data_IF_314572837837
#
_entry.id   IF_314572837837
#
_cell.length_a   1.000
_cell.length_b   1.000
_cell.length_c   1.000
_cell.angle_alpha   90.00
_cell.angle_beta   90.00
_cell.angle_gamma   90.00
#
_symmetry.space_group_name_H-M   'P 1'
#
loop_
_entity.id
_entity.type
_entity.pdbx_description
1 polymer ?
#
# COMPACT_ATOMS: atom_id res chain seq x y z
N UNK A 1 6.66 25.85 28.54
CA UNK A 1 5.66 25.21 27.71
C UNK A 1 4.07 24.92 28.03
N UNK A 2 3.40 25.53 27.03
CA UNK A 2 2.03 25.62 27.18
C UNK A 2 1.10 24.49 27.55
N UNK A 3 0.47 23.97 28.07
CA UNK A 3 -0.57 22.54 28.41
C UNK A 3 -0.86 22.21 26.65
N UNK A 4 -1.90 23.24 26.33
CA UNK A 4 -1.99 22.95 24.83
C UNK A 4 -0.72 22.91 23.98
N UNK A 5 0.33 23.67 24.06
CA UNK A 5 1.37 23.19 22.75
C UNK A 5 1.85 21.49 23.27
N UNK A 6 1.93 20.98 24.66
CA UNK A 6 1.86 19.70 24.59
C UNK A 6 0.98 18.87 24.06
N UNK A 7 -0.21 19.60 24.45
CA UNK A 7 -1.65 18.60 23.78
C UNK A 7 -1.64 18.06 22.59
N UNK A 8 -1.29 19.27 21.65
CA UNK A 8 -1.45 19.60 20.12
C UNK A 8 0.28 18.40 19.55
N UNK A 9 1.24 18.69 20.46
CA UNK A 9 2.26 17.86 19.90
C UNK A 9 1.55 16.29 19.81
N UNK A 10 0.93 15.84 20.79
CA UNK A 10 0.54 13.98 21.08
C UNK A 10 -0.42 14.13 20.10
N UNK A 11 -1.32 14.93 19.99
CA UNK A 11 -2.46 14.98 18.36
C UNK A 11 -2.01 14.63 17.29
N UNK A 12 -0.79 15.51 17.31
CA UNK A 12 0.37 15.46 15.71
C UNK A 12 1.05 14.28 15.75
N UNK A 13 1.70 13.38 17.03
CA UNK A 13 2.25 11.93 17.06
C UNK A 13 0.76 11.34 16.98
N UNK A 14 -0.17 11.20 17.20
CA UNK A 14 -1.37 10.26 16.98
C UNK A 14 -1.44 10.08 14.94
N UNK A 15 -1.33 11.54 14.77
CA UNK A 15 -1.50 12.06 13.21
C UNK A 15 -0.54 11.40 12.22
N UNK A 16 0.71 10.64 12.78
CA UNK A 16 1.31 9.98 12.09
C UNK A 16 0.77 9.73 10.64
N UNK A 17 1.35 10.09 9.70
CA UNK A 17 1.84 10.04 7.63
C UNK A 17 0.45 10.52 7.06
N UNK A 18 -1.01 11.51 8.17
CA UNK A 18 -1.53 12.60 7.66
C UNK A 18 -0.58 13.39 7.06
N UNK A 19 -1.48 14.26 6.17
CA UNK A 19 -0.78 15.14 5.24
C UNK A 19 -0.15 16.80 5.83
N UNK A 20 0.86 17.45 6.24
CA UNK A 20 0.59 18.29 6.88
C UNK A 20 -0.17 19.43 7.28
N UNK A 21 -0.98 19.51 5.78
CA UNK A 21 -1.16 20.67 5.57
C UNK A 21 -3.07 20.07 6.52
N UNK A 22 -3.18 18.78 6.63
CA UNK A 22 -4.43 18.67 7.37
C UNK A 22 -4.18 18.47 8.53
N UNK A 23 -2.85 17.98 9.30
CA UNK A 23 -2.33 17.98 10.51
C UNK A 23 -2.49 19.55 10.94
N UNK A 24 -2.07 21.00 10.25
CA UNK A 24 -1.87 21.94 10.73
C UNK A 24 -3.22 22.72 10.83
N UNK A 25 -4.11 21.99 9.64
CA UNK A 25 -5.79 22.70 9.85
C UNK A 25 -6.41 22.31 11.24
N UNK A 26 -6.43 20.92 11.39
CA UNK A 26 -6.77 20.10 12.50
C UNK A 26 -6.20 21.00 14.22
N UNK A 27 -4.85 20.83 14.26
CA UNK A 27 -4.08 22.15 15.06
C UNK A 27 -4.40 23.04 15.26
N UNK A 28 -5.24 23.33 14.34
CA UNK A 28 -5.06 25.63 14.39
C UNK A 28 -6.85 25.10 14.71
N UNK A 29 -7.37 24.46 14.19
CA UNK A 29 -9.24 24.37 14.84
C UNK A 29 -9.17 23.91 15.92
N UNK A 30 -8.35 23.03 16.38
CA UNK A 30 -8.14 22.30 18.15
C UNK A 30 -7.97 23.93 18.56
N UNK A 31 -6.46 24.57 18.74
CA UNK A 31 -6.45 25.68 19.19
C UNK A 31 -7.16 26.82 19.53
N UNK A 32 -8.06 27.15 18.29
CA UNK A 32 -9.22 27.97 18.33
C UNK A 32 -10.33 27.91 19.04
N UNK A 33 -10.94 26.71 19.10
CA UNK A 33 -11.79 25.53 20.24
C UNK A 33 -10.70 25.90 21.70
N UNK A 34 -10.02 25.61 21.77
CA UNK A 34 -9.18 25.85 23.04
C UNK A 34 -9.57 27.45 23.52
N UNK A 35 -9.46 28.22 23.25
CA UNK A 35 -9.10 29.84 23.04
C UNK A 35 -10.69 30.10 23.22
N UNK A 36 -11.83 29.53 22.50
CA UNK A 36 -13.24 29.67 22.77
C UNK A 36 -13.73 29.17 24.01
N UNK A 37 -13.31 27.59 24.22
CA UNK A 37 -13.97 27.06 25.36
C UNK A 37 -13.09 27.17 26.39
N UNK A 38 -11.79 27.54 26.42
CA UNK A 38 -10.94 27.61 27.75
C UNK A 38 -10.47 26.48 28.68
N UNK A 39 -11.04 25.10 27.27
CA UNK A 39 -10.69 23.73 27.77
C UNK A 39 -10.55 22.63 26.85
N UNK A 40 -9.39 22.09 27.07
CA UNK A 40 -9.53 20.65 26.55
C UNK A 40 -9.89 19.61 26.05
N UNK A 41 -10.27 18.82 25.12
CA UNK A 41 -11.20 18.08 25.02
C UNK A 41 -10.36 16.80 26.33
N UNK A 42 -11.51 15.91 26.62
CA UNK A 42 -11.10 14.97 28.30
C UNK A 42 -10.04 13.68 27.30
N UNK A 43 -9.99 13.57 26.16
CA UNK A 43 -10.11 12.36 25.29
C UNK A 43 -8.24 12.25 25.07
N UNK A 44 -8.06 10.75 25.28
CA UNK A 44 -6.52 10.65 25.46
C UNK A 44 -6.12 11.80 23.70
N UNK A 45 -4.90 12.89 23.75
CA UNK A 45 -4.45 13.23 22.56
C UNK A 45 -4.05 11.99 21.63
N UNK A 46 -3.50 11.17 21.95
CA UNK A 46 -2.81 9.99 20.86
C UNK A 46 -4.19 9.83 20.14
N UNK A 47 -5.25 9.16 20.94
CA UNK A 47 -6.18 8.05 20.46
C UNK A 47 -7.04 9.55 19.13
N UNK A 48 -7.37 10.46 20.06
CA UNK A 48 -7.85 11.70 18.55
C UNK A 48 -7.23 11.84 17.34
N UNK A 49 -5.84 11.63 17.33
CA UNK A 49 -4.91 12.27 16.76
C UNK A 49 -4.91 10.53 15.31
N UNK A 50 -5.08 9.53 16.35
CA UNK A 50 -5.50 8.12 15.63
C UNK A 50 -6.91 8.20 14.97
N UNK A 51 -7.87 8.68 15.43
CA UNK A 51 -9.16 8.49 15.37
C UNK A 51 -9.29 9.70 13.72
N UNK A 52 -8.76 10.91 13.91
CA UNK A 52 -8.49 12.04 12.88
C UNK A 52 -7.41 11.47 11.90
N UNK A 53 -6.34 10.19 11.87
CA UNK A 53 -5.94 9.59 10.93
C UNK A 53 -6.94 8.57 9.98
N UNK A 54 -8.01 8.10 10.63
CA UNK A 54 -8.79 7.09 10.07
C UNK A 54 -9.92 8.03 9.28
N UNK A 55 -9.90 9.51 9.40
CA UNK A 55 -10.97 10.41 8.88
C UNK A 55 -10.55 10.85 7.43
N UNK A 56 -9.08 11.79 7.87
CA UNK A 56 -8.15 12.08 6.43
C UNK A 56 -7.40 11.23 6.16
N UNK A 57 -7.28 9.73 6.47
CA UNK A 57 -6.13 8.98 5.91
C UNK A 57 -4.88 9.34 5.65
N UNK A 58 -4.19 8.71 5.11
CA UNK A 58 -2.26 8.66 4.74
C UNK A 58 -2.24 10.21 3.42
N UNK A 59 -1.49 10.57 3.77
CA UNK A 59 -1.01 11.89 2.75
C UNK A 59 -0.32 11.47 1.48
N UNK A 60 -0.68 12.07 0.61
CA UNK A 60 -0.37 11.37 -0.69
C UNK A 60 1.10 11.05 -1.25
N UNK A 61 2.29 11.72 -0.50
CA UNK A 61 3.87 11.53 -0.36
C UNK A 61 3.65 9.67 0.10
N UNK A 62 3.07 9.07 1.16
CA UNK A 62 3.03 8.13 1.45
C UNK A 62 2.13 7.16 0.54
N UNK A 63 1.36 7.90 0.04
CA UNK A 63 0.63 6.76 -0.91
C UNK A 63 1.58 6.25 -2.06
N UNK A 64 1.93 7.49 -3.09
CA UNK A 64 2.58 7.19 -3.71
C UNK A 64 4.18 6.45 -3.69
N UNK A 65 4.80 6.36 -2.51
CA UNK A 65 5.81 5.51 -1.93
C UNK A 65 5.12 3.57 -2.11
N UNK A 66 3.86 3.93 -1.46
CA UNK A 66 3.52 2.38 -1.26
C UNK A 66 2.71 1.57 -2.78
N UNK A 67 2.73 2.88 -3.67
CA UNK A 67 2.30 2.21 -4.96
C UNK A 67 3.56 1.78 -5.91
N UNK A 68 4.59 2.90 -5.80
CA UNK A 68 6.19 2.37 -6.55
C UNK A 68 6.56 1.46 -6.11
N UNK A 69 6.73 0.76 -4.31
CA UNK A 69 7.62 0.30 -4.04
C UNK A 69 6.60 -1.05 -4.24
N UNK A 70 5.60 -1.31 -5.25
CA UNK A 70 4.75 -2.70 -5.07
C UNK A 70 5.18 -3.29 -6.25
N UNK A 71 6.39 -2.03 -7.08
CA UNK A 71 6.46 -2.22 -8.48
C UNK A 71 7.81 -3.25 -8.63
N UNK A 72 8.53 -3.23 -7.68
CA UNK A 72 9.67 -4.36 -7.48
C UNK A 72 9.20 -5.86 -7.23
N UNK A 73 8.02 -5.66 -5.87
CA UNK A 73 7.70 -6.67 -5.90
C UNK A 73 6.52 -7.61 -6.34
N UNK A 74 5.99 -7.40 -7.54
CA UNK A 74 5.42 -7.59 -8.77
C UNK A 74 6.40 -8.67 -9.59
N UNK A 75 7.35 -7.58 -10.09
CA UNK A 75 8.80 -7.85 -10.79
C UNK A 75 8.94 -9.64 -10.11
N UNK A 76 9.67 -9.91 -9.28
CA UNK A 76 10.09 -10.59 -8.52
C UNK A 76 9.27 -11.74 -8.16
N UNK A 77 7.97 -11.87 -7.93
CA UNK A 77 6.82 -12.73 -7.42
C UNK A 77 6.78 -13.31 -8.90
N UNK A 78 7.14 -13.29 -10.00
CA UNK A 78 6.90 -13.76 -11.17
C UNK A 78 7.61 -15.08 -11.25
N UNK A 79 7.03 -16.73 -11.43
CA UNK A 79 7.33 -17.36 -10.72
C UNK A 79 8.96 -18.40 -12.49
N UNK A 80 8.93 -17.18 -13.27
CA UNK A 80 9.87 -17.21 -14.65
C UNK A 80 11.51 -16.87 -13.93
N UNK A 81 11.03 -16.31 -13.05
CA UNK A 81 12.26 -14.88 -12.64
C UNK A 81 13.14 -16.61 -11.91
N UNK A 82 12.54 -18.17 -11.38
CA UNK A 82 13.56 -19.12 -10.44
C UNK A 82 14.53 -19.76 -11.51
N UNK A 83 14.13 -19.70 -12.99
CA UNK A 83 14.84 -20.06 -13.99
C UNK A 83 15.89 -19.63 -14.70
N UNK A 84 15.92 -18.34 -13.90
CA UNK A 84 17.37 -17.34 -13.82
C UNK A 84 17.93 -17.17 -12.46
N UNK A 85 17.27 -16.89 -11.68
CA UNK A 85 17.45 -17.05 -10.50
C UNK A 85 16.67 -17.96 -9.16
N UNK A 86 17.66 -19.01 -9.15
CA UNK A 86 16.92 -20.40 -8.65
C UNK A 86 16.12 -20.35 -7.35
N UNK A 87 17.29 -19.42 -6.15
CA UNK A 87 17.34 -18.72 -5.06
C UNK A 87 16.47 -17.68 -4.63
N UNK A 88 15.72 -17.09 -5.64
CA UNK A 88 14.70 -16.15 -5.65
C UNK A 88 13.26 -16.78 -4.75
N UNK A 89 12.63 -16.60 -3.87
CA UNK A 89 11.14 -17.24 -3.19
C UNK A 89 10.52 -16.30 -4.00
N UNK A 90 10.04 -16.65 -4.97
CA UNK A 90 8.90 -15.79 -5.64
C UNK A 90 7.28 -15.96 -4.73
N UNK A 91 6.96 -16.75 -4.08
CA UNK A 91 5.70 -17.10 -3.24
C UNK A 91 5.46 -16.19 -1.83
N UNK A 92 7.34 -15.73 -1.87
CA UNK A 92 7.24 -15.01 -0.69
C UNK A 92 7.32 -13.29 -1.00
N UNK A 93 7.36 -13.33 -2.45
CA UNK A 93 7.24 -11.77 -3.10
C UNK A 93 5.70 -11.68 -3.55
N UNK A 94 4.92 -12.70 -3.68
CA UNK A 94 3.89 -12.79 -3.85
C UNK A 94 2.94 -11.83 -3.01
N UNK A 95 3.18 -13.01 -2.05
CA UNK A 95 2.96 -12.85 -0.05
C UNK A 95 3.20 -11.24 0.13
N UNK A 96 4.45 -10.71 -0.06
CA UNK A 96 5.05 -9.36 0.39
C UNK A 96 3.95 -8.51 -0.59
N UNK A 97 3.50 -8.55 -1.84
CA UNK A 97 2.53 -7.35 -2.37
C UNK A 97 1.56 -7.65 -2.32
N UNK A 98 0.74 -8.60 -1.84
CA UNK A 98 -0.46 -8.58 -1.00
C UNK A 98 -0.49 -8.08 0.11
N UNK A 99 0.43 -7.82 1.02
CA UNK A 99 0.45 -7.39 2.13
C UNK A 99 0.67 -6.30 2.15
N UNK A 100 1.47 -5.60 0.73
CA UNK A 100 1.81 -4.21 0.58
C UNK A 100 0.47 -3.52 0.27
N UNK A 101 -0.62 -4.47 -0.91
CA UNK A 101 -1.65 -3.55 -1.30
C UNK A 101 -2.40 -3.51 -0.20
N UNK A 102 -2.72 -4.46 1.22
CA UNK A 102 -3.40 -4.73 1.92
C UNK A 102 -3.18 -3.22 2.63
N UNK A 103 -1.89 -2.91 3.19
CA UNK A 103 -1.43 -1.74 3.71
C UNK A 103 -1.45 -0.73 2.95
N UNK A 104 -1.87 -0.40 1.81
CA UNK A 104 -1.86 0.75 0.89
C UNK A 104 -3.85 0.61 0.83
N UNK A 105 -4.38 -0.24 1.10
CA UNK A 105 -5.94 -0.46 0.87
C UNK A 105 -6.24 0.19 2.58
N UNK A 106 -5.97 0.22 3.57
CA UNK A 106 -6.25 0.26 4.65
C UNK A 106 -5.79 1.75 5.13
N UNK A 107 -4.63 1.98 4.87
CA UNK A 107 -4.00 3.74 4.99
C UNK A 107 -4.63 4.24 4.24
N UNK A 108 -4.84 4.40 2.67
CA UNK A 108 -4.89 4.98 1.55
C UNK A 108 -6.57 5.05 1.19
N UNK A 109 -7.21 4.41 1.53
CA UNK A 109 -8.72 3.24 1.40
C UNK A 109 -8.47 2.63 -0.20
N UNK A 110 -9.58 2.44 -0.94
CA UNK A 110 -9.81 2.02 -1.98
C UNK A 110 -9.17 1.89 -3.35
N UNK A 111 -8.81 3.43 -3.64
CA UNK A 111 -8.49 3.79 -4.79
C UNK A 111 -6.94 3.58 -4.33
N UNK A 112 -6.32 3.78 -3.15
CA UNK A 112 -5.02 3.47 -2.94
C UNK A 112 -4.29 2.20 -2.78
N UNK A 113 -5.13 0.89 -2.39
CA UNK A 113 -5.62 -0.15 -2.34
C UNK A 113 -5.24 -0.77 -4.51
N UNK A 114 -6.40 0.12 -5.14
CA UNK A 114 -6.58 -0.22 -6.38
C UNK A 114 -5.08 -0.01 -7.16
N UNK A 115 -3.72 1.33 -7.34
CA UNK A 115 -3.47 1.66 -7.96
C UNK A 115 -1.86 0.63 -7.30
N UNK A 116 -2.22 0.55 -6.01
CA UNK A 116 -0.90 -0.21 -5.22
C UNK A 116 -0.75 -1.91 -6.09
N UNK A 117 -2.18 -2.24 -6.19
CA UNK A 117 -2.66 -3.76 -6.98
C UNK A 117 -2.18 -3.39 -8.34
N UNK A 118 -2.40 -3.11 -9.24
CA UNK A 118 -1.95 -2.22 -10.28
C UNK A 118 -0.72 -2.48 -10.98
N UNK A 119 0.33 -1.62 -9.84
CA UNK A 119 1.69 -1.35 -9.46
C UNK A 119 2.11 -2.54 -9.32
N UNK A 120 1.83 -3.64 -8.80
CA UNK A 120 2.28 -4.87 -8.55
C UNK A 120 1.67 -5.66 -9.58
N UNK A 121 0.83 -5.72 -10.33
CA UNK A 121 0.14 -6.61 -11.34
C UNK A 121 0.74 -6.32 -12.44
N UNK A 122 1.03 -5.01 -13.32
CA UNK A 122 1.56 -4.74 -14.28
C UNK A 122 2.73 -5.02 -14.56
N UNK A 123 3.33 -4.57 -13.97
CA UNK A 123 5.20 -5.01 -13.94
C UNK A 123 5.33 -6.94 -14.27
N UNK A 124 4.61 -7.25 -13.22
CA UNK A 124 4.36 -9.36 -13.39
C UNK A 124 4.30 -9.20 -14.53
N UNK A 125 3.34 -8.83 -14.99
CA UNK A 125 2.52 -9.28 -16.59
C UNK A 125 3.60 -9.10 -17.75
N UNK A 126 4.21 -7.78 -17.63
CA UNK A 126 5.02 -6.82 -18.24
C UNK A 126 6.73 -8.26 -18.01
N UNK A 127 6.75 -8.64 -16.68
CA UNK A 127 8.17 -9.03 -16.57
C UNK A 127 7.47 -10.92 -16.85
N UNK A 128 6.55 -11.62 -16.77
CA UNK A 128 6.22 -12.92 -17.42
C UNK A 128 6.56 -12.81 -18.99
N UNK A 129 5.97 -11.59 -19.54
CA UNK A 129 6.02 -11.76 -21.21
C UNK A 129 7.84 -11.80 -21.58
N UNK A 130 8.68 -11.05 -20.71
CA UNK A 130 9.93 -10.79 -21.47
C UNK A 130 10.41 -12.00 -20.86
N UNK A 131 10.52 -12.85 -19.53
CA UNK A 131 10.77 -13.57 -19.46
C UNK A 131 10.63 -14.93 -20.17
N UNK A 132 9.47 -15.28 -20.10
CA UNK A 132 8.67 -16.02 -22.26
C UNK A 132 9.78 -16.18 -23.03
N UNK A 133 10.25 -14.77 -23.66
CA UNK A 133 10.47 -14.64 -24.65
C UNK A 133 12.05 -15.12 -24.47
N UNK A 134 12.26 -14.84 -23.36
CA UNK A 134 13.69 -14.64 -23.10
C UNK A 134 14.39 -16.01 -23.04
N UNK A 135 13.38 -16.64 -22.66
CA UNK A 135 13.68 -18.67 -22.77
C UNK A 135 13.24 -18.84 -23.42
N UNK A 136 12.47 -19.03 -24.84
CA UNK A 136 12.20 -19.33 -25.65
C UNK A 136 13.25 -19.27 -26.75
N UNK A 137 13.76 -17.78 -26.60
CA UNK A 137 15.29 -17.48 -26.92
C UNK A 137 16.19 -17.96 -26.81
N UNK A 138 16.27 -18.67 -25.43
CA UNK A 138 17.42 -19.53 -24.67
C UNK A 138 17.52 -20.95 -25.38
N UNK A 139 16.52 -21.45 -25.53
CA UNK A 139 16.03 -23.03 -25.88
C UNK A 139 16.14 -22.62 -27.46
N UNK A 140 16.47 -22.10 -28.34
CA UNK A 140 17.05 -22.28 -30.01
C UNK A 140 18.26 -22.69 -29.74
N UNK A 141 18.96 -22.49 -28.39
CA UNK A 141 20.37 -23.17 -28.52
C UNK A 141 20.38 -23.86 -27.27
N UNK A 142 20.03 -24.05 -26.27
CA UNK A 142 19.98 -25.06 -25.33
C UNK A 142 18.65 -25.19 -24.64
N UNK A 143 18.18 -26.33 -25.18
CA UNK A 143 17.37 -27.62 -24.49
C UNK A 143 17.09 -27.89 -23.14
N UNK A 144 16.33 -26.54 -22.32
CA UNK A 144 16.84 -26.41 -21.22
C UNK A 144 15.43 -26.27 -20.19
N UNK A 145 14.39 -25.27 -20.63
CA UNK A 145 13.69 -25.07 -19.70
C UNK A 145 11.77 -24.73 -20.53
N UNK A 146 10.99 -25.41 -19.85
CA UNK A 146 9.67 -25.36 -20.83
C UNK A 146 8.96 -24.59 -19.37
N UNK A 147 8.04 -23.60 -20.37
CA UNK A 147 7.21 -23.26 -19.38
C UNK A 147 5.59 -23.46 -19.35
N UNK A 148 5.12 -24.49 -18.21
CA UNK A 148 4.13 -24.58 -18.29
C UNK A 148 2.42 -23.90 -18.59
N UNK A 149 1.62 -23.76 -18.92
CA UNK A 149 0.86 -23.73 -19.23
C UNK A 149 -0.31 -22.80 -18.00
N UNK A 150 -0.06 -24.00 -16.74
CA UNK A 150 -0.71 -23.66 -15.65
C UNK A 150 -0.05 -22.54 -14.85
N UNK A 151 1.40 -22.37 -14.84
CA UNK A 151 2.17 -21.03 -14.31
C UNK A 151 1.50 -20.11 -14.86
N UNK A 152 1.49 -19.93 -16.24
CA UNK A 152 0.50 -18.85 -17.06
C UNK A 152 -0.64 -18.48 -16.39
N UNK A 153 -1.29 -19.50 -16.40
CA UNK A 153 -2.64 -18.95 -15.84
C UNK A 153 -2.74 -18.58 -14.16
N UNK A 154 -1.52 -19.39 -13.68
CA UNK A 154 -1.63 -18.59 -12.28
C UNK A 154 -1.31 -17.72 -11.84
N UNK A 155 -0.32 -16.56 -12.67
CA UNK A 155 0.07 -15.50 -12.99
C UNK A 155 -0.96 -14.65 -13.33
N UNK A 156 -1.79 -14.62 -14.12
CA UNK A 156 -2.40 -14.04 -14.85
C UNK A 156 -3.89 -13.83 -13.29
N UNK A 157 -4.36 -15.25 -13.10
CA UNK A 157 -5.27 -14.41 -12.05
C UNK A 157 -4.71 -14.10 -10.95
N UNK A 158 -3.60 -14.56 -10.31
CA UNK A 158 -3.12 -13.87 -9.22
C UNK A 158 -2.90 -12.26 -9.20
N UNK A 159 -2.21 -11.87 -10.97
CA UNK A 159 -1.67 -10.62 -11.04
C UNK A 159 -3.71 -10.02 -10.87
N UNK A 160 -4.54 -10.37 -11.97
CA UNK A 160 -6.06 -9.46 -11.98
C UNK A 160 -7.10 -9.46 -9.87
N UNK A 161 -6.23 -10.68 -9.28
CA UNK A 161 -7.06 -10.23 -7.99
C UNK A 161 -6.13 -9.40 -7.47
N UNK A 162 -5.05 -8.98 -6.95
CA UNK A 162 -3.93 -7.70 -6.50
C UNK A 162 -4.68 -5.95 -6.47
N UNK A 163 -5.18 -6.29 -7.49
CA UNK A 163 -5.82 -4.80 -7.27
C UNK A 163 -7.64 -4.98 -7.25
N UNK A 164 -8.00 -5.54 -7.64
CA UNK A 164 -9.13 -6.19 -6.78
C UNK A 164 -9.41 -6.15 -5.42
N UNK A 165 -8.87 -6.77 -4.82
CA UNK A 165 -8.58 -7.05 -3.07
C UNK A 165 -8.06 -6.04 -2.74
N UNK A 166 -6.99 -5.07 -3.39
CA UNK A 166 -6.79 -4.04 -2.99
C UNK A 166 -7.64 -3.24 -2.60
N UNK A 167 -8.72 -2.61 -4.33
CA UNK A 167 -9.82 -1.96 -4.06
C UNK A 167 -11.30 -2.76 -3.30
N UNK A 168 -11.37 -3.41 -3.12
CA UNK A 168 -12.42 -4.37 -1.63
C UNK A 168 -11.75 -4.06 -0.34
N UNK A 169 -10.53 -4.30 0.02
CA UNK A 169 -9.94 -4.25 1.16
C UNK A 169 -9.95 -3.16 1.99
N UNK A 170 -10.22 -1.76 0.95
CA UNK A 170 -9.96 -0.10 1.09
C UNK A 170 -11.94 0.40 1.02
N UNK A 171 -12.50 -0.54 0.98
CA UNK A 171 -13.89 -0.50 1.59
C UNK A 171 -13.86 -0.14 2.81
N UNK A 172 -14.08 1.19 3.29
CA UNK A 172 -14.42 1.90 4.78
C UNK A 172 -15.14 0.66 5.17
N UNK A 173 -14.85 0.74 6.66
CA UNK A 173 -15.74 0.50 7.42
C UNK A 173 -16.67 1.28 7.84
N UNK A 174 -17.87 1.44 6.58
CA UNK A 174 -18.80 1.49 7.27
C UNK A 174 -18.97 3.18 8.83
N UNK A 175 -18.97 4.37 8.31
CA UNK A 175 -19.36 4.92 9.56
C UNK A 175 -20.66 4.21 10.09
N UNK A 176 -21.09 3.53 11.58
CA UNK A 176 -22.46 3.43 11.66
C UNK A 176 -22.81 5.35 11.59
N UNK A 177 -23.81 4.78 11.30
CA UNK A 177 -24.40 6.88 10.74
C UNK A 177 -25.48 6.94 12.10
#
# INVERSE_FOLDING_TARGET
MSEIDNYLKQVRKGMRFVSGSNKTSFCGELGAQFEHRGSLPQENPVALGKAMRQVYGIGMFYRIILIVTAFPLGVLSTPMIGSWFPSVPVNLFLLLSLIWVFLAAYYGGRWSGLFTGLSAAVPRIIALILFTIGLDFINQFFDSFEVSEGDIGLVLITSLLLPIVGFFAGGRIRRPD
#
